data_IF_806873442333
#
_entry.id   IF_806873442333
#
_cell.length_a   1.000
_cell.length_b   1.000
_cell.length_c   1.000
_cell.angle_alpha   90.00
_cell.angle_beta   90.00
_cell.angle_gamma   90.00
#
_symmetry.space_group_name_H-M   'P 1'
#
loop_
_entity.id
_entity.type
_entity.pdbx_description
1 polymer ?
#
# COMPACT_ATOMS: atom_id res chain seq x y z
N UNK A 1 -2.49 10.72 0.94
CA UNK A 1 -2.58 9.84 0.13
C UNK A 1 -3.97 9.40 -0.33
N UNK A 2 -4.15 8.86 -1.74
CA UNK A 2 -5.13 8.38 -2.10
C UNK A 2 -5.27 6.85 -2.35
N UNK A 3 -6.42 6.30 -0.86
CA UNK A 3 -6.76 5.14 -0.87
C UNK A 3 -7.27 4.05 -2.11
N UNK A 4 -7.75 5.03 -2.69
CA UNK A 4 -8.87 4.65 -4.21
C UNK A 4 -7.86 4.37 -5.17
N UNK A 5 -6.79 5.44 -5.13
CA UNK A 5 -5.94 5.41 -6.90
C UNK A 5 -5.15 3.95 -6.51
N UNK A 6 -4.87 3.83 -5.38
CA UNK A 6 -3.90 2.62 -5.18
C UNK A 6 -4.70 1.30 -5.33
N UNK A 7 -5.78 1.67 -4.43
CA UNK A 7 -6.41 0.19 -4.79
C UNK A 7 -6.76 0.06 -6.84
N UNK A 8 -7.07 0.90 -7.11
CA UNK A 8 -7.10 0.76 -8.77
C UNK A 8 -5.85 0.18 -9.37
N UNK A 9 -4.89 0.77 -8.71
CA UNK A 9 -3.43 -0.17 -9.26
C UNK A 9 -3.27 -1.31 -8.90
N UNK A 10 -3.50 -2.02 -7.97
CA UNK A 10 -3.63 -3.19 -7.52
C UNK A 10 -4.94 -4.35 -8.24
N UNK A 11 -5.61 -3.57 -8.65
CA UNK A 11 -6.87 -4.35 -9.69
C UNK A 11 -5.95 -4.71 -10.64
N UNK A 12 -5.52 -3.52 -11.59
CA UNK A 12 -5.32 -3.66 -12.85
C UNK A 12 -4.10 -4.62 -12.70
N UNK A 13 -3.13 -4.42 -11.55
CA UNK A 13 -1.66 -5.41 -11.52
C UNK A 13 -2.39 -6.69 -11.50
N UNK A 14 -3.65 -7.36 -10.65
CA UNK A 14 -4.13 -8.85 -10.87
C UNK A 14 -5.14 -8.62 -11.76
N UNK A 15 -5.53 -7.92 -13.21
CA UNK A 15 -6.15 -8.22 -13.76
C UNK A 15 -7.33 -8.42 -13.40
N UNK A 16 -7.91 -7.96 -12.72
CA UNK A 16 -9.43 -8.22 -11.98
C UNK A 16 -10.00 -6.75 -11.98
N UNK A 17 -11.60 -7.14 -11.69
CA UNK A 17 -12.54 -5.87 -11.63
C UNK A 17 -12.81 -5.44 -10.08
N UNK A 18 -13.28 -4.49 -9.73
CA UNK A 18 -13.53 -4.21 -8.56
C UNK A 18 -14.85 -4.73 -7.86
N UNK A 19 -15.80 -4.92 -8.77
CA UNK A 19 -16.65 -6.12 -8.16
C UNK A 19 -16.11 -7.29 -7.57
N UNK A 20 -15.32 -8.23 -9.02
CA UNK A 20 -14.42 -9.33 -8.13
C UNK A 20 -13.51 -9.08 -7.37
N UNK A 21 -12.56 -8.08 -6.78
CA UNK A 21 -12.06 -7.67 -5.46
C UNK A 21 -13.10 -7.59 -4.31
N UNK A 22 -14.36 -7.43 -4.67
CA UNK A 22 -15.11 -6.75 -3.56
C UNK A 22 -15.63 -8.26 -3.01
N UNK A 23 -15.57 -9.42 -3.95
CA UNK A 23 -15.97 -10.95 -4.20
C UNK A 23 -15.01 -11.05 -2.98
N UNK A 24 -13.86 -11.11 -3.51
CA UNK A 24 -12.36 -11.51 -2.91
C UNK A 24 -12.48 -11.35 -1.44
N UNK A 25 -12.57 -9.95 -1.29
CA UNK A 25 -12.22 -9.43 -0.16
C UNK A 25 -13.09 -9.36 1.01
N UNK A 26 -14.59 -9.90 0.44
CA UNK A 26 -15.88 -9.98 1.13
C UNK A 26 -16.41 -8.67 1.99
N UNK A 27 -16.08 -7.43 1.12
CA UNK A 27 -16.37 -5.76 1.11
C UNK A 27 -17.71 -5.54 0.19
N UNK A 28 -18.64 -4.89 0.64
CA UNK A 28 -19.82 -4.74 -0.82
C UNK A 28 -19.02 -3.89 -1.38
N UNK A 29 -19.59 -4.55 -2.82
CA UNK A 29 -19.37 -3.49 -3.93
C UNK A 29 -19.69 -2.13 -3.98
N UNK A 30 -21.21 -2.04 -3.11
CA UNK A 30 -21.30 -0.37 -3.16
C UNK A 30 -20.62 0.54 -2.01
N UNK A 31 -19.94 0.00 -0.65
CA UNK A 31 -18.78 0.24 -0.04
C UNK A 31 -17.31 0.93 -1.19
N UNK A 32 -17.21 0.20 -2.29
CA UNK A 32 -15.97 0.42 -2.98
C UNK A 32 -16.58 1.61 -3.66
N UNK A 33 -17.64 1.18 -4.55
CA UNK A 33 -18.17 2.47 -5.45
C UNK A 33 -18.47 3.88 -4.98
N UNK A 34 -18.74 3.85 -3.21
CA UNK A 34 -19.65 5.21 -2.85
C UNK A 34 -18.10 5.80 -2.45
N UNK A 35 -17.12 5.00 -2.35
CA UNK A 35 -15.71 5.43 -1.89
C UNK A 35 -14.98 6.20 -2.59
N UNK A 36 -15.08 5.51 -4.50
CA UNK A 36 -14.55 6.40 -5.42
C UNK A 36 -15.02 7.44 -5.87
N UNK A 37 -16.94 7.27 -5.93
CA UNK A 37 -17.90 8.41 -6.40
C UNK A 37 -17.35 9.36 -5.58
N UNK A 38 -16.88 9.30 -4.38
CA UNK A 38 -17.25 10.59 -3.27
C UNK A 38 -15.79 11.20 -3.26
N UNK A 39 -14.43 10.38 -4.11
CA UNK A 39 -13.05 10.89 -3.45
C UNK A 39 -12.57 10.62 -2.18
N UNK A 40 -13.36 9.80 -1.75
CA UNK A 40 -13.41 9.53 -0.59
C UNK A 40 -11.96 8.42 -0.10
N UNK A 41 -11.87 8.23 1.00
CA UNK A 41 -10.83 6.97 1.52
C UNK A 41 -11.55 5.89 2.00
N UNK A 42 -10.59 5.26 1.57
CA UNK A 42 -11.26 3.31 2.08
C UNK A 42 -10.65 3.21 3.55
N UNK A 43 -11.60 2.52 4.52
CA UNK A 43 -10.84 2.53 6.07
C UNK A 43 -9.98 1.73 6.33
N UNK A 44 -9.32 1.96 7.38
CA UNK A 44 -8.45 1.31 7.46
C UNK A 44 -8.65 -0.36 7.37
N UNK A 45 -9.93 -0.44 8.41
CA UNK A 45 -10.33 -1.81 8.31
C UNK A 45 -10.43 -2.47 6.61
N UNK A 46 -11.09 -2.23 5.55
CA UNK A 46 -11.26 -2.62 4.42
C UNK A 46 -9.84 -2.67 3.82
N UNK A 47 -8.93 -2.05 4.37
CA UNK A 47 -7.23 -1.33 3.49
C UNK A 47 -6.94 -3.12 4.37
N UNK A 48 -7.15 -3.27 5.72
CA UNK A 48 -6.57 -5.13 5.85
C UNK A 48 -7.44 -5.61 5.91
N UNK A 49 -8.54 -5.86 5.54
CA UNK A 49 -8.79 -6.78 4.64
C UNK A 49 -9.02 -7.16 3.45
N UNK A 50 -8.00 -6.27 2.64
CA UNK A 50 -7.65 -6.35 1.18
C UNK A 50 -6.43 -6.72 1.52
N UNK A 51 -5.64 -5.95 2.13
CA UNK A 51 -4.21 -6.87 1.87
C UNK A 51 -4.30 -8.35 2.57
N UNK A 52 -5.26 -8.88 3.66
CA UNK A 52 -4.73 -9.61 3.48
C UNK A 52 -5.81 -11.11 3.00
N UNK A 53 -6.61 -10.24 1.97
CA UNK A 53 -6.90 -11.34 0.98
C UNK A 53 -5.86 -11.29 -0.12
N UNK A 54 -5.45 -10.54 -0.46
CA UNK A 54 -4.63 -10.41 -1.17
C UNK A 54 -3.14 -10.94 -1.34
N UNK A 55 -2.69 -11.25 0.03
CA UNK A 55 -1.79 -11.70 0.52
C UNK A 55 -0.58 -10.73 0.35
N UNK A 56 -0.74 -9.38 0.64
CA UNK A 56 0.01 -8.17 0.53
C UNK A 56 0.26 -7.72 1.87
N UNK A 57 1.46 -7.01 2.46
CA UNK A 57 1.97 -6.64 3.76
C UNK A 57 0.92 -5.20 3.84
N UNK A 58 0.77 -4.68 4.70
CA UNK A 58 0.12 -3.53 4.76
C UNK A 58 0.81 -2.16 4.38
N UNK A 59 1.99 -2.24 4.64
CA UNK A 59 2.77 -1.05 4.25
C UNK A 59 2.89 -1.26 2.79
N UNK A 60 2.66 -2.39 1.91
CA UNK A 60 3.01 -2.66 0.27
C UNK A 60 1.88 -1.64 -0.23
N UNK A 61 0.36 -1.82 0.84
CA UNK A 61 -0.39 -1.51 0.18
C UNK A 61 -0.45 0.47 0.15
N UNK A 62 0.12 1.06 0.99
CA UNK A 62 0.85 2.75 1.35
C UNK A 62 1.81 2.81 0.45
N UNK A 63 2.61 2.31 -0.08
CA UNK A 63 3.81 2.43 -0.92
C UNK A 63 3.89 3.11 -2.13
N UNK A 64 4.31 3.63 -2.80
CA UNK A 64 4.17 4.20 -3.88
C UNK A 64 5.56 4.01 -4.29
N UNK A 65 6.01 3.78 -5.93
CA UNK A 65 7.12 3.61 -6.41
C UNK A 65 8.42 5.02 -5.59
N UNK A 66 8.17 5.88 -5.97
CA UNK A 66 8.78 7.38 -5.26
C UNK A 66 8.74 6.59 -3.66
N UNK A 67 7.57 6.17 -3.04
CA UNK A 67 8.09 6.23 -1.84
C UNK A 67 9.26 4.69 -1.13
N UNK A 68 8.79 4.02 -2.26
CA UNK A 68 10.27 3.06 -2.48
C UNK A 68 11.37 3.43 -2.12
N UNK A 69 11.90 4.37 -3.22
CA UNK A 69 12.92 4.99 -4.06
C UNK A 69 13.37 5.66 -2.77
N UNK A 70 12.35 7.14 -2.13
CA UNK A 70 13.02 7.59 -1.16
C UNK A 70 13.59 6.64 0.29
N UNK A 71 12.58 5.58 0.65
CA UNK A 71 13.26 4.80 1.77
C UNK A 71 14.25 4.26 1.38
N UNK A 72 14.60 3.77 0.53
CA UNK A 72 15.71 2.87 -0.53
C UNK A 72 17.07 3.97 0.27
N UNK A 73 16.85 5.12 -0.55
CA UNK A 73 18.00 6.46 -0.74
C UNK A 73 18.05 6.63 1.30
N UNK A 74 17.07 6.71 2.02
CA UNK A 74 17.13 6.83 3.85
C UNK A 74 18.01 5.81 3.97
N UNK A 75 17.33 4.43 3.88
CA UNK A 75 17.89 3.47 4.39
C UNK A 75 19.79 3.50 4.44
N UNK A 76 20.05 3.81 3.06
CA UNK A 76 21.69 3.57 2.35
C UNK A 76 22.55 4.46 3.25
N UNK A 77 21.47 5.72 3.81
CA UNK A 77 22.24 7.18 4.14
C UNK A 77 22.54 6.48 5.71
N UNK A 78 21.14 5.65 6.35
CA UNK A 78 21.16 5.66 7.49
C UNK A 78 22.37 3.88 7.82
N UNK A 79 22.32 3.36 6.46
CA UNK A 79 23.61 2.44 6.83
C UNK A 79 25.04 2.76 6.73
N UNK A 80 25.16 3.78 6.36
CA UNK A 80 26.28 4.44 5.82
C UNK A 80 26.85 5.34 7.38
N UNK A 81 25.77 6.14 7.60
CA UNK A 81 26.42 6.21 9.12
C UNK A 81 26.21 5.71 10.04
N UNK A 82 25.34 4.75 10.43
CA UNK A 82 25.96 2.91 10.79
C UNK A 82 27.38 2.93 11.03
N UNK A 83 27.63 2.36 9.59
CA UNK A 83 29.19 2.18 9.18
C UNK A 83 30.16 3.25 10.09
N UNK A 84 30.18 4.15 9.53
CA UNK A 84 31.21 5.36 10.60
C UNK A 84 30.82 5.72 11.98
N UNK A 85 29.92 5.46 12.75
CA UNK A 85 29.88 5.04 13.80
C UNK A 85 30.50 3.61 14.60
N UNK A 86 30.40 3.07 13.53
CA UNK A 86 31.12 1.57 14.04
C UNK A 86 32.57 1.57 14.19
N UNK A 87 32.93 2.51 12.85
CA UNK A 87 34.18 2.65 12.96
C UNK A 87 34.97 3.57 13.65
N UNK A 88 33.90 4.53 14.13
CA UNK A 88 34.26 5.50 15.52
C UNK A 88 34.55 4.95 15.81
N UNK A 89 34.01 3.94 17.27
CA UNK A 89 33.85 3.56 17.81
C UNK A 89 35.30 2.40 18.08
N UNK A 90 35.63 1.91 16.91
CA UNK A 90 36.88 0.88 16.88
C UNK A 90 37.83 2.16 17.12
#
# INVERSE_FOLDING_TARGET
MDTIARLKELTEERDISLYQLSKICDISYSTLKNAESRNGQLSLDSIERICFKLDIPLYEFFMTDEDWNEIEAYAIRRLHLHENSERAAI
#
